data_IF_519959599498
#
_entry.id   IF_519959599498
#
_cell.length_a   1.000
_cell.length_b   1.000
_cell.length_c   1.000
_cell.angle_alpha   90.00
_cell.angle_beta   90.00
_cell.angle_gamma   90.00
#
_symmetry.space_group_name_H-M   'P 1'
#
loop_
_entity.id
_entity.type
_entity.pdbx_description
1 polymer ?
#
# COMPACT_ATOMS: atom_id res chain seq x y z
N UNK A 1 -17.59 -5.48 6.16
CA UNK A 1 -18.44 -4.51 6.07
C UNK A 1 -19.10 -4.34 7.43
N UNK A 2 -18.68 -5.68 8.37
CA UNK A 2 -18.83 -5.81 10.36
C UNK A 2 -18.49 -4.62 10.59
N UNK A 3 -19.20 -3.79 11.43
CA UNK A 3 -18.81 -2.63 12.25
C UNK A 3 -18.63 -1.21 11.58
N UNK A 4 -18.70 -0.94 9.89
CA UNK A 4 -18.79 0.42 9.77
C UNK A 4 -17.34 0.26 8.91
N UNK A 5 -16.65 -0.89 9.15
CA UNK A 5 -14.95 -0.73 8.58
C UNK A 5 -14.57 -1.02 6.86
N UNK A 6 -14.32 -0.38 6.64
CA UNK A 6 -13.94 -0.51 5.08
C UNK A 6 -12.14 -0.47 4.68
N UNK A 7 -11.92 -1.44 3.71
CA UNK A 7 -10.60 -1.27 3.23
C UNK A 7 -10.30 -1.32 2.09
N UNK A 8 -9.32 -0.20 1.49
CA UNK A 8 -9.26 -0.12 0.04
C UNK A 8 -7.88 0.17 -0.07
N UNK A 9 -7.74 -0.55 -1.25
CA UNK A 9 -5.99 -0.51 -2.05
C UNK A 9 -6.05 -0.28 -3.39
N UNK A 10 -5.40 1.10 -3.87
CA UNK A 10 -5.11 2.06 -5.30
C UNK A 10 -3.69 1.82 -5.79
N UNK A 11 -4.03 1.96 -7.05
CA UNK A 11 -2.95 1.79 -7.68
C UNK A 11 -1.89 3.86 -7.38
N UNK A 12 -1.16 3.91 -6.48
CA UNK A 12 -0.81 5.17 -6.21
C UNK A 12 0.11 5.63 -7.46
N UNK A 13 0.83 4.68 -7.73
CA UNK A 13 1.84 5.35 -8.84
C UNK A 13 2.51 3.97 -9.80
N UNK A 14 2.24 4.15 -11.02
CA UNK A 14 3.06 3.50 -11.96
C UNK A 14 4.07 3.58 -13.13
N UNK A 15 5.05 3.26 -13.04
CA UNK A 15 6.51 3.77 -13.94
C UNK A 15 6.30 5.26 -13.85
N UNK A 16 6.55 6.03 -12.48
CA UNK A 16 6.39 7.20 -12.43
C UNK A 16 5.61 8.32 -12.96
N UNK A 17 4.67 7.51 -12.96
CA UNK A 17 3.11 8.35 -13.65
C UNK A 17 2.41 8.29 -12.13
N UNK A 18 1.76 9.05 -11.31
CA UNK A 18 1.35 9.36 -10.25
C UNK A 18 -0.42 9.30 -10.52
N UNK A 19 -1.07 8.84 -9.39
CA UNK A 19 -2.81 9.14 -9.59
C UNK A 19 -2.67 10.50 -8.86
N UNK A 20 -3.84 10.79 -9.18
CA UNK A 20 -4.56 11.80 -8.04
C UNK A 20 -4.65 11.42 -6.60
N UNK A 21 -4.34 12.55 -6.09
CA UNK A 21 -3.73 12.87 -4.68
C UNK A 21 -5.11 13.05 -3.98
N UNK A 22 -5.02 12.32 -2.56
CA UNK A 22 -6.29 11.81 -1.96
C UNK A 22 -5.26 12.81 -0.53
N UNK A 23 -6.72 13.29 0.55
CA UNK A 23 -6.71 14.04 1.53
C UNK A 23 -6.68 12.92 2.64
N UNK A 24 -4.99 12.54 3.15
CA UNK A 24 -4.74 11.31 4.27
C UNK A 24 -5.53 11.39 5.26
N UNK A 25 -6.63 12.52 5.98
CA UNK A 25 -7.27 12.71 7.14
C UNK A 25 -8.71 12.70 6.54
N UNK A 26 -9.26 13.02 5.32
CA UNK A 26 -10.81 13.03 4.88
C UNK A 26 -10.75 12.60 3.70
N UNK A 27 -10.31 11.29 3.21
CA UNK A 27 -10.20 10.20 1.91
C UNK A 27 -11.83 10.39 1.01
N UNK A 28 -11.27 10.57 -0.01
CA UNK A 28 -13.13 10.62 -0.71
C UNK A 28 -13.64 9.12 -1.05
N UNK A 29 -14.32 8.56 0.13
CA UNK A 29 -14.73 7.49 0.29
C UNK A 29 -15.08 6.67 -0.92
N UNK A 30 -15.86 7.69 -1.85
CA UNK A 30 -16.96 7.16 -2.77
C UNK A 30 -16.03 7.26 -4.03
N UNK A 31 -14.57 7.85 -4.00
CA UNK A 31 -13.71 7.36 -5.28
C UNK A 31 -13.07 6.74 -4.63
N UNK A 32 -12.73 6.10 -3.57
CA UNK A 32 -11.95 5.04 -3.39
C UNK A 32 -13.10 3.95 -3.68
N UNK A 33 -14.26 3.89 -2.92
CA UNK A 33 -15.24 2.55 -3.99
C UNK A 33 -15.48 2.64 -5.02
N UNK A 34 -15.22 3.52 -6.01
CA UNK A 34 -15.13 3.41 -7.12
C UNK A 34 -14.12 3.05 -8.00
N UNK A 35 -13.01 3.37 -7.37
CA UNK A 35 -11.52 2.69 -7.89
C UNK A 35 -11.38 1.53 -7.79
N UNK A 36 -11.81 0.86 -6.13
CA UNK A 36 -12.31 -0.48 -6.10
C UNK A 36 -13.09 -1.50 -7.08
N UNK A 37 -13.67 -1.28 -7.75
CA UNK A 37 -14.86 -1.91 -8.69
C UNK A 37 -13.98 -1.95 -9.63
N UNK A 38 -12.54 -1.03 -10.76
CA UNK A 38 -11.93 -0.88 -11.75
C UNK A 38 -11.39 -1.88 -11.60
N UNK A 39 -10.72 -2.75 -13.31
CA UNK A 39 -9.56 -3.94 -13.00
C UNK A 39 -8.55 -3.02 -12.90
N UNK A 40 -8.07 -1.85 -12.96
CA UNK A 40 -7.18 -0.55 -12.89
C UNK A 40 -7.15 0.65 -11.96
N UNK A 41 -7.19 -0.12 -10.44
CA UNK A 41 -7.90 0.62 -8.75
C UNK A 41 -7.17 1.85 -9.25
N UNK A 42 -7.43 3.40 -10.28
CA UNK A 42 -6.94 4.58 -9.88
C UNK A 42 -8.41 5.21 -10.00
N UNK A 43 -8.03 6.69 -9.19
CA UNK A 43 -8.93 7.57 -8.85
C UNK A 43 -9.52 8.28 -10.33
N UNK A 44 -7.90 8.56 -10.92
CA UNK A 44 -8.99 9.49 -11.76
C UNK A 44 -8.27 8.60 -13.69
N UNK A 45 -9.13 8.67 -14.39
CA UNK A 45 -9.06 7.54 -15.05
C UNK A 45 -7.91 8.33 -16.27
N UNK A 46 -7.82 9.54 -16.79
CA UNK A 46 -6.82 9.76 -17.36
C UNK A 46 -5.65 9.71 -17.24
N UNK A 47 -4.72 9.79 -16.05
CA UNK A 47 -3.73 9.10 -15.36
C UNK A 47 -3.98 7.76 -15.53
N UNK A 48 -4.52 7.26 -15.40
CA UNK A 48 -4.88 5.74 -15.05
C UNK A 48 -4.76 5.04 -16.67
N UNK A 49 -5.05 5.46 -17.83
CA UNK A 49 -4.80 5.59 -19.03
C UNK A 49 -3.32 5.94 -19.45
N UNK A 50 -2.60 6.57 -18.57
CA UNK A 50 -1.27 7.08 -18.79
C UNK A 50 -0.16 6.49 -17.90
N UNK A 51 -0.49 5.60 -17.38
CA UNK A 51 -0.13 4.72 -16.26
C UNK A 51 0.03 3.07 -17.10
N UNK A 52 -0.92 2.64 -17.66
CA UNK A 52 -1.29 1.82 -18.68
C UNK A 52 -0.40 1.85 -20.36
N UNK A 53 -0.21 3.30 -20.47
CA UNK A 53 0.01 3.52 -21.88
C UNK A 53 1.59 3.08 -21.31
N UNK A 54 2.41 3.74 -20.42
CA UNK A 54 3.64 3.70 -19.60
C UNK A 54 3.88 2.08 -19.43
N UNK A 55 3.30 1.30 -18.83
CA UNK A 55 3.61 -0.33 -18.58
C UNK A 55 3.56 -1.09 -20.55
N UNK A 56 2.68 -0.79 -20.92
CA UNK A 56 2.56 -1.02 -22.76
C UNK A 56 3.90 -0.88 -23.58
N UNK A 57 4.35 0.49 -23.30
CA UNK A 57 5.76 1.22 -23.47
C UNK A 57 6.74 0.08 -23.56
N UNK A 58 6.90 -0.09 -21.83
CA UNK A 58 7.84 -0.96 -21.29
C UNK A 58 7.70 -2.48 -21.83
N UNK A 59 6.34 -2.87 -22.07
CA UNK A 59 5.98 -4.46 -22.72
C UNK A 59 6.84 -4.42 -24.27
N UNK A 60 6.75 -3.14 -24.88
CA UNK A 60 7.07 -3.19 -26.20
C UNK A 60 8.30 -3.17 -26.60
N UNK A 61 9.41 -2.85 -25.06
CA UNK A 61 10.91 -3.23 -25.05
C UNK A 61 11.68 -3.63 -24.21
N UNK A 62 10.26 -4.82 -24.29
CA UNK A 62 10.64 -6.18 -23.56
C UNK A 62 11.10 -6.31 -22.22
N UNK A 63 10.99 -4.93 -21.10
CA UNK A 63 10.52 -4.88 -20.13
C UNK A 63 9.73 -4.72 -19.27
N UNK A 64 9.79 -4.53 -17.56
CA UNK A 64 8.77 -4.49 -17.28
C UNK A 64 8.73 -3.20 -16.21
N UNK A 65 7.54 -2.80 -15.72
CA UNK A 65 7.97 -1.87 -14.52
C UNK A 65 7.11 -2.00 -13.12
N UNK A 66 7.74 -1.39 -12.27
CA UNK A 66 7.05 -1.41 -10.89
C UNK A 66 6.15 -0.37 -10.62
N UNK A 67 5.78 -0.04 -9.13
CA UNK A 67 4.74 0.93 -8.89
C UNK A 67 4.56 1.38 -7.00
N UNK A 68 3.44 1.88 -6.93
CA UNK A 68 3.24 2.08 -5.57
C UNK A 68 1.76 1.60 -5.76
N UNK A 69 1.52 1.01 -4.34
CA UNK A 69 -0.15 0.74 -3.89
C UNK A 69 0.06 1.52 -2.59
N UNK A 70 -1.25 1.97 -2.37
CA UNK A 70 -2.05 2.98 -1.47
C UNK A 70 -3.01 2.22 -0.50
N UNK A 71 -2.95 2.08 0.28
CA UNK A 71 -4.79 1.36 1.23
C UNK A 71 -4.84 2.18 2.49
N UNK A 72 -5.96 2.36 2.26
CA UNK A 72 -6.77 2.97 3.49
C UNK A 72 -7.80 1.84 3.72
N UNK A 73 -7.34 1.63 5.38
CA UNK A 73 -8.59 1.30 6.39
C UNK A 73 -9.57 2.27 7.41
N UNK A 74 -10.48 2.12 6.90
CA UNK A 74 -11.56 3.41 7.80
C UNK A 74 -12.29 2.68 8.65
N UNK A 75 -12.75 3.42 9.85
CA UNK A 75 -13.57 3.28 10.83
C UNK A 75 -13.32 2.41 11.70
N UNK A 76 -11.66 2.11 12.10
CA UNK A 76 -10.74 1.57 13.07
C UNK A 76 -11.33 1.85 14.69
N UNK A 77 -11.75 1.23 15.48
CA UNK A 77 -11.83 1.87 16.57
C UNK A 77 -10.61 2.62 17.47
N UNK A 78 -10.54 3.82 18.31
CA UNK A 78 -9.27 4.47 18.38
C UNK A 78 -8.90 3.14 19.66
N UNK A 79 -8.11 2.77 19.78
CA UNK A 79 -6.72 2.23 20.62
C UNK A 79 -7.18 0.96 20.36
N UNK A 80 -7.05 0.65 19.30
CA UNK A 80 -6.43 -1.17 18.42
C UNK A 80 -4.94 -1.04 18.11
N UNK A 81 -4.56 -1.84 18.97
CA UNK A 81 -3.20 -2.13 18.66
C UNK A 81 -2.61 -2.14 19.97
N UNK A 82 -1.26 -1.77 20.05
CA UNK A 82 -0.41 -1.81 21.16
C UNK A 82 0.64 -1.16 20.89
N UNK A 83 1.68 -0.90 21.80
CA UNK A 83 3.21 -0.16 21.87
C UNK A 83 3.91 -1.66 21.59
N UNK A 84 3.73 -2.69 21.80
CA UNK A 84 4.14 -4.28 21.98
C UNK A 84 4.36 -4.41 21.03
N UNK A 85 5.42 -4.72 20.37
CA UNK A 85 5.94 -5.48 19.52
C UNK A 85 4.95 -6.21 18.08
N UNK A 86 4.70 -7.64 19.07
CA UNK A 86 3.11 -8.44 18.24
C UNK A 86 2.27 -7.51 18.17
N UNK A 87 1.63 -6.55 18.82
CA UNK A 87 0.46 -5.96 18.45
C UNK A 87 0.36 -4.77 18.22
N UNK A 88 1.55 -4.08 17.52
CA UNK A 88 1.66 -2.63 17.00
C UNK A 88 0.87 -3.15 15.39
N UNK A 89 0.24 -1.88 15.24
CA UNK A 89 -0.11 -1.62 14.07
C UNK A 89 0.91 -1.87 12.69
N UNK A 90 1.30 -0.83 12.92
CA UNK A 90 2.41 -0.80 11.57
C UNK A 90 3.68 -2.20 11.59
N UNK A 91 3.88 -2.97 12.97
CA UNK A 91 4.62 -4.35 12.56
C UNK A 91 3.43 -5.28 12.09
N UNK A 92 1.93 -5.25 12.68
CA UNK A 92 1.18 -6.31 12.00
C UNK A 92 0.91 -5.97 10.56
N UNK A 93 0.83 -4.80 9.77
CA UNK A 93 0.37 -4.76 8.64
C UNK A 93 2.07 -4.76 7.81
N UNK A 94 3.43 -4.86 8.19
CA UNK A 94 4.00 -4.76 7.69
C UNK A 94 4.60 -6.29 7.29
N UNK A 95 4.09 -7.32 8.45
CA UNK A 95 4.75 -9.03 8.45
C UNK A 95 3.74 -9.31 7.05
N UNK A 96 2.59 -8.77 7.40
CA UNK A 96 1.38 -9.09 6.25
C UNK A 96 1.81 -8.87 4.87
N UNK A 97 2.24 -8.03 4.83
CA UNK A 97 3.09 -6.48 3.35
C UNK A 97 4.44 -7.49 2.62
N UNK A 98 5.03 -7.33 3.92
CA UNK A 98 6.16 -7.95 3.02
C UNK A 98 6.24 -9.86 2.87
N UNK A 99 5.35 -10.29 3.29
CA UNK A 99 4.84 -11.85 2.93
C UNK A 99 4.97 -11.50 1.63
N UNK A 100 4.10 -10.48 0.43
CA UNK A 100 3.85 -10.62 -0.73
C UNK A 100 5.30 -10.11 -1.47
N UNK A 101 5.77 -11.55 -2.67
CA UNK A 101 6.88 -11.43 -3.48
C UNK A 101 6.80 -9.77 -4.04
N UNK A 102 7.83 -9.39 -4.14
CA UNK A 102 7.73 -8.26 -5.05
C UNK A 102 7.91 -6.66 -4.22
N UNK A 103 7.39 -6.58 -2.95
CA UNK A 103 7.09 -5.81 -1.58
C UNK A 103 8.34 -5.42 -1.68
N UNK A 104 9.31 -4.06 -1.23
CA UNK A 104 10.35 -4.10 -1.14
C UNK A 104 10.46 -2.75 -0.18
N UNK A 105 9.22 -2.23 -0.05
CA UNK A 105 8.96 -1.33 0.75
C UNK A 105 7.65 -0.70 1.20
N UNK A 106 7.92 -0.29 2.69
CA UNK A 106 6.15 0.09 3.22
C UNK A 106 6.35 1.19 3.98
N UNK A 107 5.57 2.27 3.63
CA UNK A 107 5.89 3.35 4.83
C UNK A 107 4.38 3.89 5.38
N UNK A 108 4.11 4.50 6.17
CA UNK A 108 2.89 4.98 6.35
C UNK A 108 2.71 6.53 6.39
N UNK A 109 1.12 6.92 6.30
CA UNK A 109 0.92 8.03 6.52
C UNK A 109 2.17 8.87 5.83
N UNK A 110 2.77 9.93 5.70
CA UNK A 110 3.63 10.92 5.23
C UNK A 110 4.81 10.47 4.77
N UNK A 111 5.14 8.86 5.61
CA UNK A 111 6.14 7.88 5.26
C UNK A 111 7.43 8.55 5.35
N UNK A 112 8.33 8.66 4.60
CA UNK A 112 9.78 9.46 4.30
C UNK A 112 9.28 10.71 3.99
N UNK A 113 8.92 11.43 3.83
CA UNK A 113 8.01 12.96 4.04
C UNK A 113 8.35 13.14 5.41
N UNK A 114 8.46 12.61 6.33
CA UNK A 114 8.68 13.00 7.54
C UNK A 114 10.33 13.41 7.97
N UNK A 115 10.95 13.18 6.81
CA UNK A 115 12.52 13.47 7.10
C UNK A 115 12.59 14.72 6.69
N UNK A 116 12.20 15.32 6.66
CA UNK A 116 11.91 17.10 5.71
C UNK A 116 11.17 17.55 6.83
N UNK A 117 10.19 17.50 7.66
CA UNK A 117 9.54 18.00 8.06
C UNK A 117 10.06 18.81 9.77
N UNK A 118 9.37 19.47 10.11
CA UNK A 118 9.85 20.44 11.62
C UNK A 118 8.41 19.53 12.29
N UNK A 119 8.99 19.26 13.93
CA UNK A 119 7.95 18.77 14.69
C UNK A 119 6.88 19.37 14.49
N UNK A 120 6.68 20.80 14.41
CA UNK A 120 5.75 21.40 14.67
C UNK A 120 4.52 21.20 13.40
N UNK A 121 5.48 20.95 12.10
CA UNK A 121 4.20 20.29 10.88
C UNK A 121 4.19 19.51 10.60
N UNK A 122 5.10 18.36 11.33
CA UNK A 122 4.31 16.67 11.53
C UNK A 122 3.56 16.17 12.03
N UNK A 123 3.14 17.37 13.24
CA UNK A 123 2.14 16.99 14.89
C UNK A 123 0.50 17.14 13.88
N UNK A 124 -0.17 15.94 14.05
CA UNK A 124 -1.40 15.94 13.43
C UNK A 124 -1.85 16.26 14.73
N UNK A 125 -2.44 17.47 15.05
CA UNK A 125 -3.32 19.02 15.63
C UNK A 125 -4.59 18.04 15.87
N UNK A 126 -4.57 18.07 17.56
CA UNK A 126 -6.00 17.52 17.25
C UNK A 126 -7.16 18.53 17.47
N UNK A 127 -8.38 17.82 16.92
CA UNK A 127 -9.57 19.04 16.64
C UNK A 127 -10.43 18.33 17.32
N UNK A 128 -11.49 19.16 17.75
CA UNK A 128 -12.96 18.96 18.52
C UNK A 128 -14.19 18.55 17.62
N UNK A 129 -15.51 17.74 17.91
CA UNK A 129 -15.77 17.00 16.74
C UNK A 129 -17.22 16.52 17.81
N UNK A 130 -17.81 15.60 16.88
CA UNK A 130 -18.48 14.24 17.61
C UNK A 130 -17.56 13.30 18.07
N UNK A 131 -16.68 12.91 17.41
CA UNK A 131 -15.40 12.27 17.71
C UNK A 131 -14.33 13.28 18.06
N UNK A 132 -13.27 12.68 18.45
CA UNK A 132 -12.20 13.54 18.59
C UNK A 132 -11.03 12.88 17.20
N UNK A 133 -11.10 13.94 16.24
CA UNK A 133 -9.80 13.57 15.79
C UNK A 133 -9.06 14.57 14.95
N UNK A 134 -7.98 14.32 14.19
CA UNK A 134 -6.53 15.21 13.97
C UNK A 134 -6.76 15.93 12.26
N UNK A 135 -6.66 17.31 12.90
CA UNK A 135 -6.48 18.10 11.26
C UNK A 135 -5.82 17.52 9.91
N UNK A 136 -4.87 17.15 10.45
CA UNK A 136 -3.87 16.16 9.36
C UNK A 136 -4.05 14.92 9.80
N UNK A 137 -3.13 14.08 8.82
CA UNK A 137 -3.05 12.65 8.85
C UNK A 137 -1.54 12.26 8.51
N UNK A 138 -0.32 13.09 8.92
CA UNK A 138 0.94 13.08 8.45
C UNK A 138 1.17 11.46 9.44
N UNK A 139 0.79 11.00 10.30
CA UNK A 139 1.00 9.21 11.03
C UNK A 139 0.30 8.24 10.69
N UNK A 140 -0.46 8.97 9.55
CA UNK A 140 -1.41 7.71 8.79
C UNK A 140 -2.20 6.95 10.02
N UNK A 141 -2.79 7.73 10.91
CA UNK A 141 -3.84 7.61 11.96
C UNK A 141 -3.24 6.06 13.06
N UNK A 142 -1.94 6.37 13.11
CA UNK A 142 -1.04 5.46 14.02
C UNK A 142 -0.04 6.36 15.11
N UNK A 143 -0.11 6.02 15.84
CA UNK A 143 0.59 7.19 17.07
C UNK A 143 1.10 5.93 18.10
N UNK A 144 2.41 5.69 18.52
CA UNK A 144 2.94 4.97 18.98
C UNK A 144 2.22 3.43 18.59
N UNK A 145 1.89 2.87 17.63
CA UNK A 145 1.67 1.88 17.44
C UNK A 145 0.04 1.22 17.27
N UNK A 146 -0.54 2.32 17.82
CA UNK A 146 -2.03 2.34 17.76
C UNK A 146 -2.87 3.05 17.26
N UNK A 147 -3.75 2.74 16.90
CA UNK A 147 -4.73 3.31 16.22
C UNK A 147 -5.40 4.66 16.98
N UNK A 148 -5.61 5.89 16.32
CA UNK A 148 -6.16 7.36 16.88
C UNK A 148 -7.42 7.77 16.38
N UNK A 149 -8.02 6.51 15.29
CA UNK A 149 -9.57 6.36 15.23
C UNK A 149 -9.45 7.15 13.78
N UNK A 150 -8.23 8.21 13.35
CA UNK A 150 -8.00 8.57 12.44
C UNK A 150 -8.01 7.12 10.65
N UNK A 151 -8.17 7.40 9.88
CA UNK A 151 -7.99 6.32 8.53
C UNK A 151 -6.58 6.01 8.89
N UNK A 152 -6.02 4.77 8.96
CA UNK A 152 -5.24 3.84 8.54
C UNK A 152 -4.23 4.10 7.01
N UNK A 153 -3.41 4.82 6.78
CA UNK A 153 -3.19 5.01 5.78
C UNK A 153 -1.84 4.32 5.82
N UNK A 154 -1.40 3.50 4.83
CA UNK A 154 0.20 3.09 4.36
C UNK A 154 0.36 2.79 2.88
N UNK A 155 1.46 3.03 2.28
CA UNK A 155 2.03 2.90 1.18
C UNK A 155 2.73 1.59 0.51
N UNK A 156 2.96 0.83 0.01
CA UNK A 156 3.74 -0.04 -0.45
C UNK A 156 4.19 -0.14 -2.13
N UNK A 157 5.62 -0.14 -2.22
CA UNK A 157 6.47 -0.39 -3.37
C UNK A 157 6.71 -1.52 -3.83
N UNK A 158 6.22 -1.65 -4.95
CA UNK A 158 6.18 -3.10 -5.63
C UNK A 158 7.60 -2.91 -6.70
N UNK A 159 8.60 -3.65 -6.42
CA UNK A 159 9.49 -3.47 -7.61
C UNK A 159 9.00 -4.07 -9.32
N UNK A 160 9.87 -3.96 -10.36
CA UNK A 160 9.41 -4.44 -11.37
C UNK A 160 9.41 -6.48 -11.81
N UNK A 161 9.17 -6.59 -12.28
CA UNK A 161 9.13 -8.19 -12.74
C UNK A 161 10.36 -8.29 -13.26
N UNK A 162 11.25 -9.62 -12.21
CA UNK A 162 12.73 -9.80 -12.94
C UNK A 162 13.18 -10.56 -14.85
N UNK A 163 11.60 -10.90 -14.46
CA UNK A 163 11.77 -12.07 -15.55
C UNK A 163 11.40 -11.09 -16.44
N UNK A 164 12.53 -10.58 -17.37
CA UNK A 164 12.30 -9.82 -18.86
C UNK A 164 12.67 -10.23 -20.31
N UNK A 165 12.46 -9.61 -20.74
CA UNK A 165 12.81 -10.39 -22.80
C UNK A 165 14.30 -10.06 -22.90
N UNK A 166 14.90 -8.28 -21.92
CA UNK A 166 15.76 -7.95 -22.61
C UNK A 166 17.06 -8.94 -22.05
N UNK A 167 18.09 -9.09 -22.64
CA UNK A 167 19.07 -9.81 -22.19
C UNK A 167 19.99 -9.54 -20.52
N UNK A 168 20.21 -10.13 -19.98
CA UNK A 168 20.33 -9.86 -18.72
C UNK A 168 21.61 -10.69 -18.23
N UNK A 169 22.50 -9.44 -17.83
CA UNK A 169 24.01 -10.41 -17.40
C UNK A 169 23.67 -11.28 -15.84
N UNK A 170 23.92 -12.12 -16.31
CA UNK A 170 24.41 -13.62 -14.62
C UNK A 170 25.74 -14.11 -15.16
N UNK A 171 25.38 -15.19 -13.92
CA UNK A 171 26.50 -16.20 -14.23
C UNK A 171 26.08 -17.85 -13.72
N UNK A 172 27.08 -18.64 -14.78
CA UNK A 172 26.99 -19.62 -14.76
C UNK A 172 27.27 -20.16 -13.51
N UNK A 173 26.10 -20.82 -12.59
CA UNK A 173 26.94 -21.74 -11.63
C UNK A 173 27.70 -22.77 -10.99
N UNK A 174 27.44 -23.40 -12.13
CA UNK A 174 28.57 -24.08 -11.92
C UNK A 174 30.10 -23.73 -12.45
N UNK A 175 29.93 -23.32 -13.60
CA UNK A 175 31.46 -22.93 -14.22
C UNK A 175 31.89 -21.82 -13.21
N UNK A 176 31.12 -21.16 -13.02
CA UNK A 176 31.44 -19.95 -12.40
C UNK A 176 32.07 -18.66 -13.28
N UNK A 177 31.19 -18.58 -14.20
CA UNK A 177 31.64 -17.93 -15.03
C UNK A 177 30.46 -17.16 -15.78
N UNK A 178 31.17 -15.54 -16.10
CA UNK A 178 30.20 -14.66 -16.71
C UNK A 178 29.21 -15.48 -17.52
N UNK A 179 27.82 -15.35 -17.57
CA UNK A 179 26.81 -15.63 -18.60
C UNK A 179 26.02 -14.65 -18.94
N UNK A 180 24.94 -15.02 -20.33
CA UNK A 180 23.86 -14.02 -20.39
C UNK A 180 22.70 -15.04 -20.05
N UNK A 181 21.70 -14.03 -19.58
CA UNK A 181 20.05 -14.52 -19.84
C UNK A 181 19.12 -13.92 -20.70
N UNK A 182 18.46 -14.45 -21.36
CA UNK A 182 17.26 -14.24 -22.08
C UNK A 182 16.18 -15.01 -21.68
N UNK A 183 15.34 -14.67 -20.96
CA UNK A 183 13.91 -15.39 -20.06
C UNK A 183 13.17 -15.47 -21.38
N UNK A 184 12.68 -16.82 -22.17
CA UNK A 184 12.02 -16.85 -22.81
C UNK A 184 10.29 -17.06 -21.94
N UNK A 185 9.16 -16.34 -22.61
CA UNK A 185 7.79 -17.09 -22.01
C UNK A 185 7.31 -16.10 -21.75
N UNK A 186 5.85 -16.21 -20.90
CA UNK A 186 4.63 -15.05 -20.88
C UNK A 186 5.37 -14.17 -19.78
N UNK A 187 5.54 -13.44 -19.78
CA UNK A 187 5.83 -12.08 -18.25
C UNK A 187 5.06 -11.33 -18.36
N UNK A 188 4.65 -10.88 -17.24
CA UNK A 188 3.93 -9.02 -16.84
C UNK A 188 4.66 -8.22 -16.80
N UNK A 189 4.30 -7.19 -17.41
CA UNK A 189 4.97 -6.05 -17.72
C UNK A 189 5.12 -5.09 -16.42
N UNK A 190 3.88 -5.49 -16.02
CA UNK A 190 3.45 -4.83 -14.72
C UNK A 190 3.10 -5.93 -13.54
N UNK A 191 2.70 -5.76 -12.98
CA UNK A 191 2.28 -6.89 -11.71
C UNK A 191 1.31 -5.58 -10.75
N UNK A 192 1.72 -4.67 -10.46
CA UNK A 192 1.03 -3.61 -9.28
C UNK A 192 -0.47 -3.88 -9.72
N UNK A 193 -1.38 -3.61 -10.62
CA UNK A 193 -2.90 -4.31 -10.63
C UNK A 193 -3.23 -5.31 -9.55
N UNK A 194 -2.64 -6.10 -9.83
CA UNK A 194 -2.68 -7.72 -9.16
C UNK A 194 -2.26 -7.76 -8.01
N UNK A 195 -1.44 -7.16 -7.53
CA UNK A 195 -0.95 -7.02 -5.99
C UNK A 195 -1.64 -6.04 -5.22
N UNK A 196 -1.88 -5.04 -5.86
CA UNK A 196 -3.20 -4.39 -4.99
C UNK A 196 -4.18 -4.60 -4.45
N UNK A 197 -4.99 -5.75 -5.43
CA UNK A 197 -5.96 -6.74 -4.39
C UNK A 197 -5.47 -7.80 -3.42
N UNK A 198 -4.06 -8.46 -4.11
CA UNK A 198 -3.45 -8.81 -2.55
C UNK A 198 -3.08 -7.89 -1.57
N UNK A 199 -2.74 -6.54 -1.72
CA UNK A 199 -2.56 -5.95 -0.64
C UNK A 199 -3.79 -5.64 0.07
N UNK A 200 -4.97 -4.93 -0.31
CA UNK A 200 -6.27 -5.18 -0.11
C UNK A 200 -6.82 -6.12 1.01
N UNK A 201 -6.53 -7.60 0.46
CA UNK A 201 -6.87 -8.87 0.95
C UNK A 201 -5.88 -8.77 2.48
N UNK A 202 -4.97 -8.13 2.46
CA UNK A 202 -3.56 -8.86 3.22
C UNK A 202 -3.73 -7.74 4.55
N UNK A 203 -4.16 -6.33 4.18
CA UNK A 203 -4.70 -5.49 5.00
C UNK A 203 -5.82 -5.38 5.96
N UNK A 204 -6.83 -6.47 5.28
CA UNK A 204 -8.02 -6.80 6.11
C UNK A 204 -7.78 -8.05 7.04
N UNK A 205 -6.76 -8.80 6.44
CA UNK A 205 -6.06 -9.58 8.27
C UNK A 205 -5.55 -9.32 8.73
N UNK A 206 -4.90 -8.76 8.42
CA UNK A 206 -3.46 -7.73 9.90
C UNK A 206 -4.92 -6.67 10.19
N UNK A 207 -5.74 -6.09 9.85
CA UNK A 207 -6.97 -5.53 10.71
C UNK A 207 -7.25 -6.98 11.16
N UNK A 208 -8.15 -7.58 10.90
CA UNK A 208 -8.83 -8.88 11.56
C UNK A 208 -8.33 -9.55 12.62
N UNK A 209 -6.87 -9.38 12.32
CA UNK A 209 -5.67 -10.21 13.45
C UNK A 209 -6.06 -9.14 14.86
N UNK A 210 -5.51 -7.82 14.77
CA UNK A 210 -5.89 -7.01 15.81
C UNK A 210 -7.12 -6.54 16.48
N UNK A 211 -7.95 -7.13 15.49
CA UNK A 211 -9.16 -6.96 16.41
C UNK A 211 -9.95 -8.57 16.96
N UNK A 212 -9.20 -9.59 16.63
CA UNK A 212 -9.18 -11.24 17.64
C UNK A 212 -8.51 -10.92 18.28
N UNK A 213 -7.54 -10.26 18.59
CA UNK A 213 -6.93 -9.92 20.02
C UNK A 213 -7.28 -8.95 20.97
N UNK A 214 -7.82 -8.11 20.26
CA UNK A 214 -8.39 -7.18 21.06
C UNK A 214 -9.76 -7.57 21.67
N UNK A 215 -10.64 -8.31 20.96
CA UNK A 215 -11.93 -8.42 21.16
C UNK A 215 -12.20 -10.09 21.07
N UNK A 216 -11.30 -10.67 21.03
CA UNK A 216 -11.40 -12.47 20.92
C UNK A 216 -12.44 -12.60 19.98
N UNK A 217 -12.07 -13.91 19.28
CA UNK A 217 -13.07 -14.73 18.39
C UNK A 217 -14.66 -14.64 18.48
N UNK A 218 -15.11 -14.45 19.83
CA UNK A 218 -16.93 -14.46 19.97
C UNK A 218 -17.14 -12.88 20.23
N UNK A 219 -16.37 -11.67 20.81
CA UNK A 219 -16.18 -10.78 21.17
C UNK A 219 -16.62 -9.55 19.75
N UNK A 220 -17.37 -10.15 18.65
CA UNK A 220 -17.13 -9.91 17.17
C UNK A 220 -18.81 -9.68 17.17
N UNK A 221 -19.35 -9.62 18.36
CA UNK A 221 -21.14 -9.61 18.08
C UNK A 221 -21.51 -8.12 18.19
#
# INVERSE_FOLDING_TARGET
>A
RQKGMEIFARIRETAGVEDAPLDLARPDVEALRAAGRKSFAVIDDARGEAMQKAILEARAEGDSVGGVIECFALGLPAGLGSPDMDENIETAVARHVFAVPAVKGLSFGSGFGFSSMRGSEANDAFVPGESIRTRTNHNGGINGGIANGMPIVFRTAVKPTPSIYKEQDTVDYIAKADAKLQIKGRHDPCIVPRAAVVQNTLAAFAVLDLLTVRYGTLGQK
#
